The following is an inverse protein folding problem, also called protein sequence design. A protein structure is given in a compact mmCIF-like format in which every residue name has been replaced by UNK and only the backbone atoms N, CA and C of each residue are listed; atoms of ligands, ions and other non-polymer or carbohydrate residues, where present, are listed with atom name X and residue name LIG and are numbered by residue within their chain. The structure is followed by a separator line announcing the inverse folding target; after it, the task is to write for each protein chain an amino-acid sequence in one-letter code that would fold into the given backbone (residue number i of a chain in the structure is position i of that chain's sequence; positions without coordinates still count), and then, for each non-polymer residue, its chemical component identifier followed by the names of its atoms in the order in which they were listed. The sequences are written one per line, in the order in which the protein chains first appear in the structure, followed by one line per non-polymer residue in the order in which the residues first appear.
data_IF_453349957349
#
_entry.id   IF_453349957349
#
_cell.length_a   1.000
_cell.length_b   1.000
_cell.length_c   1.000
_cell.angle_alpha   90.00
_cell.angle_beta   90.00
_cell.angle_gamma   90.00
#
_symmetry.space_group_name_H-M   'P 1'
#
loop_
_entity.id
_entity.type
_entity.pdbx_description
1 polymer ?
#
# COMPACT_ATOMS: atom_id res chain seq x y z
N UNK A 1 43.35 -13.87 -23.12
CA UNK A 1 43.38 -14.85 -24.81
C UNK A 1 42.10 -15.50 -24.33
N UNK A 2 41.19 -15.28 -25.21
CA UNK A 2 39.99 -16.00 -25.49
C UNK A 2 38.63 -14.89 -24.69
N UNK A 3 38.83 -13.99 -25.35
CA UNK A 3 37.49 -12.87 -25.39
C UNK A 3 36.64 -12.68 -26.57
N UNK A 4 35.73 -13.93 -26.77
CA UNK A 4 34.84 -13.64 -27.27
C UNK A 4 33.93 -12.75 -27.00
N UNK A 5 33.76 -11.92 -28.81
CA UNK A 5 32.34 -10.69 -28.68
C UNK A 5 31.79 -10.52 -29.96
N UNK A 6 30.38 -10.57 -29.83
CA UNK A 6 29.67 -10.68 -30.65
C UNK A 6 28.38 -8.97 -30.25
N UNK A 7 28.94 -8.31 -31.59
CA UNK A 7 28.27 -7.02 -31.24
C UNK A 7 27.45 -6.62 -32.68
N UNK A 8 26.21 -6.48 -31.92
CA UNK A 8 25.33 -6.13 -32.57
C UNK A 8 24.38 -4.73 -32.58
N UNK A 9 24.39 -4.15 -34.00
CA UNK A 9 24.15 -2.63 -33.84
C UNK A 9 22.61 -2.81 -34.97
N UNK A 10 21.34 -2.40 -34.82
CA UNK A 10 20.71 -2.40 -35.98
C UNK A 10 20.48 -0.62 -35.85
N UNK A 11 20.08 0.19 -36.99
CA UNK A 11 19.78 1.71 -37.33
C UNK A 11 18.21 1.71 -37.12
N UNK A 12 17.80 0.44 -37.07
CA UNK A 12 16.30 0.92 -37.10
C UNK A 12 15.28 -0.55 -36.40
N UNK A 13 14.71 -1.39 -36.12
CA UNK A 13 14.25 -2.65 -35.91
C UNK A 13 14.70 -3.63 -35.19
N UNK A 14 15.06 -4.19 -34.12
CA UNK A 14 15.17 -5.55 -33.94
C UNK A 14 14.20 -6.24 -33.50
N UNK A 15 14.07 -7.41 -34.07
CA UNK A 15 12.40 -8.66 -33.96
C UNK A 15 13.15 -9.53 -33.47
N UNK A 16 12.94 -10.05 -32.30
CA UNK A 16 13.26 -11.24 -32.14
C UNK A 16 12.18 -12.29 -31.57
N UNK A 17 12.28 -13.40 -32.76
CA UNK A 17 11.04 -14.12 -32.00
C UNK A 17 11.27 -15.23 -31.41
N UNK A 18 11.07 -15.91 -30.40
CA UNK A 18 11.63 -17.35 -30.23
C UNK A 18 10.34 -18.30 -29.78
N UNK A 19 10.18 -19.33 -30.74
CA UNK A 19 8.87 -19.88 -30.54
C UNK A 19 9.05 -21.40 -29.49
N UNK A 20 9.65 -20.94 -28.48
CA UNK A 20 9.87 -21.78 -27.47
C UNK A 20 10.52 -20.83 -26.27
N UNK A 21 11.34 -21.54 -25.91
CA UNK A 21 12.23 -20.92 -24.52
C UNK A 21 14.10 -20.29 -24.99
N UNK A 22 13.79 -19.08 -24.09
CA UNK A 22 14.70 -18.33 -24.15
C UNK A 22 15.37 -18.00 -22.66
N UNK A 23 16.46 -18.50 -22.62
CA UNK A 23 17.53 -18.41 -21.71
C UNK A 23 18.78 -17.24 -21.56
N UNK A 24 18.67 -16.66 -20.30
CA UNK A 24 20.05 -15.28 -20.27
C UNK A 24 20.69 -16.25 -19.18
N UNK A 25 21.63 -15.91 -19.24
CA UNK A 25 22.87 -16.21 -17.98
C UNK A 25 23.88 -15.06 -18.28
N UNK A 26 24.06 -13.79 -17.38
CA UNK A 26 24.60 -13.27 -17.11
C UNK A 26 25.66 -12.85 -16.17
N UNK A 27 27.16 -13.16 -16.60
CA UNK A 27 27.94 -13.36 -15.49
C UNK A 27 28.05 -12.28 -14.61
N UNK A 28 27.86 -11.04 -15.61
CA UNK A 28 28.34 -9.89 -14.80
C UNK A 28 27.19 -8.74 -14.84
N UNK A 29 27.20 -7.87 -15.64
CA UNK A 29 26.06 -6.94 -16.05
C UNK A 29 25.17 -7.01 -16.87
N UNK A 30 23.94 -6.82 -16.27
CA UNK A 30 22.45 -6.45 -16.94
C UNK A 30 22.31 -4.90 -17.44
N UNK A 31 22.92 -3.99 -18.88
CA UNK A 31 22.67 -2.80 -18.71
C UNK A 31 21.44 -2.83 -19.77
N UNK A 32 20.03 -1.67 -19.64
CA UNK A 32 19.41 -1.79 -20.56
C UNK A 32 19.24 -0.45 -20.04
N UNK A 33 18.98 0.53 -21.19
CA UNK A 33 18.50 2.16 -21.34
C UNK A 33 17.37 1.63 -23.05
N UNK A 34 16.05 2.27 -22.16
CA UNK A 34 14.32 2.78 -23.02
C UNK A 34 14.45 4.31 -22.76
N UNK A 35 14.62 4.56 -24.26
CA UNK A 35 14.28 6.20 -24.13
C UNK A 35 12.77 6.71 -23.98
N UNK A 36 11.95 5.72 -24.41
CA UNK A 36 10.62 5.60 -24.45
C UNK A 36 9.56 4.75 -23.30
N UNK A 37 8.76 3.81 -24.47
CA UNK A 37 8.47 3.00 -22.87
C UNK A 37 8.47 1.80 -23.26
N UNK A 38 8.50 0.91 -22.17
CA UNK A 38 9.13 -0.16 -21.71
C UNK A 38 7.07 -1.08 -21.44
N UNK A 39 7.02 -2.08 -22.59
CA UNK A 39 5.69 -2.71 -22.07
C UNK A 39 6.29 -4.13 -21.54
N UNK A 40 5.71 -5.11 -20.98
CA UNK A 40 5.78 -6.18 -20.27
C UNK A 40 4.58 -6.75 -19.90
N UNK A 41 3.93 -7.72 -20.64
CA UNK A 41 2.93 -8.56 -20.37
C UNK A 41 3.64 -10.26 -19.98
N UNK A 42 3.17 -10.69 -18.45
CA UNK A 42 3.37 -12.12 -18.55
C UNK A 42 2.41 -12.35 -18.06
N UNK A 43 1.60 -14.07 -18.54
CA UNK A 43 0.80 -14.15 -18.63
C UNK A 43 0.58 -15.19 -17.53
N UNK A 44 1.42 -15.99 -16.80
CA UNK A 44 1.67 -16.71 -15.84
C UNK A 44 2.15 -15.87 -14.54
N UNK A 45 3.05 -16.46 -14.20
CA UNK A 45 3.95 -16.00 -12.89
C UNK A 45 5.56 -15.01 -13.34
N UNK A 46 5.27 -14.00 -12.66
CA UNK A 46 6.87 -13.41 -12.52
C UNK A 46 7.41 -13.35 -11.07
N UNK A 47 8.46 -14.27 -11.44
CA UNK A 47 9.77 -14.38 -10.07
C UNK A 47 10.34 -13.22 -9.96
N UNK A 48 10.78 -12.53 -8.85
CA UNK A 48 11.62 -11.84 -8.72
C UNK A 48 12.25 -11.89 -7.22
N UNK A 49 13.62 -12.47 -7.44
CA UNK A 49 14.39 -11.98 -6.05
C UNK A 49 15.78 -11.22 -6.64
N UNK A 50 16.01 -10.63 -5.67
CA UNK A 50 17.27 -9.23 -4.99
C UNK A 50 17.77 -9.95 -4.21
N UNK A 51 19.05 -10.04 -4.59
CA UNK A 51 19.92 -10.49 -2.89
C UNK A 51 20.28 -9.02 -2.51
N UNK A 52 20.96 -8.53 -3.60
CA UNK A 52 21.31 -7.00 -2.63
C UNK A 52 20.28 -5.76 -2.53
N UNK A 53 20.23 -4.55 -2.84
CA UNK A 53 19.38 -3.28 -2.90
C UNK A 53 18.65 -3.14 -3.89
N UNK A 54 17.07 -3.47 -4.26
CA UNK A 54 16.10 -2.95 -5.22
C UNK A 54 16.16 -1.20 -4.67
N UNK A 55 16.35 -0.52 -6.15
CA UNK A 55 15.76 0.89 -5.60
C UNK A 55 15.15 1.66 -6.75
N UNK A 56 13.91 2.32 -6.58
CA UNK A 56 12.85 2.61 -7.13
C UNK A 56 13.09 3.75 -7.43
N UNK A 57 12.90 4.99 -8.45
CA UNK A 57 12.51 6.03 -8.85
C UNK A 57 11.59 6.25 -9.63
N UNK A 58 10.35 6.82 -9.57
CA UNK A 58 9.15 7.47 -10.52
C UNK A 58 8.86 8.17 -10.56
N UNK A 59 8.98 9.06 -11.43
CA UNK A 59 8.64 10.97 -11.81
C UNK A 59 7.12 11.02 -11.61
N UNK A 60 6.29 9.86 -12.05
CA UNK A 60 4.75 9.98 -12.36
C UNK A 60 4.09 9.50 -11.57
N UNK A 61 2.90 9.07 -11.73
CA UNK A 61 2.15 7.94 -10.61
C UNK A 61 2.40 6.64 -10.87
N UNK A 62 2.23 6.04 -9.65
CA UNK A 62 2.46 4.52 -9.41
C UNK A 62 0.94 4.07 -8.68
N UNK A 63 0.17 3.25 -9.90
CA UNK A 63 -0.86 2.02 -9.64
C UNK A 63 -0.50 0.86 -9.29
N UNK A 64 -1.17 0.11 -8.45
CA UNK A 64 -0.75 -1.18 -8.28
C UNK A 64 -2.48 -1.89 -8.04
N UNK A 65 -2.74 -2.55 -8.73
CA UNK A 65 -4.02 -3.21 -8.89
C UNK A 65 -3.28 -4.69 -8.61
N UNK A 66 -4.22 -5.22 -7.53
CA UNK A 66 -3.81 -6.98 -7.30
C UNK A 66 -5.18 -7.48 -7.04
N UNK A 67 -5.62 -8.40 -7.65
CA UNK A 67 -6.58 -8.44 -7.72
C UNK A 67 -7.25 -9.93 -6.20
N UNK A 68 -6.03 -10.45 -6.08
CA UNK A 68 -5.43 -11.20 -4.98
C UNK A 68 -5.19 -10.54 -3.66
N UNK A 69 -3.85 -11.09 -2.80
CA UNK A 69 -4.05 -10.39 -1.24
C UNK A 69 -2.64 -9.88 -1.60
N UNK A 70 -2.43 -8.96 -1.12
CA UNK A 70 -0.73 -8.68 -0.98
C UNK A 70 -0.36 -8.69 0.41
N UNK A 71 1.09 -9.35 0.45
CA UNK A 71 1.92 -9.23 1.64
C UNK A 71 3.13 -8.86 1.56
N UNK A 72 3.25 -7.86 2.68
CA UNK A 72 4.42 -6.79 3.07
C UNK A 72 4.79 -7.06 4.53
N UNK A 73 6.35 -7.78 4.41
CA UNK A 73 7.44 -8.36 5.46
C UNK A 73 8.77 -6.89 5.17
N UNK A 74 8.90 -6.29 6.52
CA UNK A 74 9.84 -5.50 6.62
C UNK A 74 10.56 -5.56 7.61
N UNK A 75 12.30 -6.24 7.48
CA UNK A 75 12.88 -6.30 9.40
C UNK A 75 13.30 -5.67 9.47
N UNK A 76 13.15 -4.17 9.68
CA UNK A 76 13.10 -3.06 10.24
C UNK A 76 12.42 -2.32 10.19
N UNK A 77 12.33 -1.16 9.23
CA UNK A 77 11.05 -0.41 9.69
C UNK A 77 10.17 -0.60 8.08
N UNK A 78 9.56 -0.09 8.01
CA UNK A 78 8.39 0.71 7.10
C UNK A 78 8.11 1.67 6.91
N UNK A 79 8.55 3.08 6.82
CA UNK A 79 8.34 4.01 6.52
C UNK A 79 7.63 4.77 5.05
N UNK A 80 6.41 5.44 5.26
CA UNK A 80 6.08 5.58 3.97
C UNK A 80 5.13 7.63 4.44
N UNK A 81 6.06 8.23 3.77
CA UNK A 81 5.43 9.69 3.26
C UNK A 81 4.72 10.16 2.27
N UNK A 82 3.20 10.69 2.83
CA UNK A 82 2.49 11.49 1.25
C UNK A 82 2.67 13.09 1.92
N UNK A 83 3.02 13.56 0.75
CA UNK A 83 2.58 15.24 0.98
C UNK A 83 1.16 15.45 1.67
N UNK A 84 0.17 15.33 1.01
CA UNK A 84 -0.82 15.43 1.18
C UNK A 84 -2.00 14.75 2.08
N UNK A 85 -1.92 13.54 2.00
CA UNK A 85 -2.87 12.42 2.14
C UNK A 85 -2.38 11.12 1.99
N UNK A 86 -2.27 10.52 3.10
CA UNK A 86 -2.87 8.84 3.57
C UNK A 86 -4.09 8.13 3.29
N UNK A 87 -4.34 7.64 2.51
CA UNK A 87 -5.85 7.08 3.21
C UNK A 87 -6.35 5.30 2.56
N UNK A 88 -6.34 5.01 4.02
CA UNK A 88 -6.27 3.81 4.55
C UNK A 88 -7.93 3.46 4.35
N UNK A 89 -8.39 2.24 2.84
CA UNK A 89 -9.74 2.47 3.29
C UNK A 89 -10.08 0.51 3.18
N UNK A 90 -10.48 -0.13 3.87
CA UNK A 90 -10.87 -1.24 4.52
C UNK A 90 -12.50 -1.72 4.52
N UNK A 91 -13.25 -2.96 3.83
CA UNK A 91 -14.67 -3.16 3.69
C UNK A 91 -14.81 -3.79 4.76
N UNK A 92 -13.75 -4.34 5.43
CA UNK A 92 -13.75 -5.38 6.59
C UNK A 92 -13.17 -4.82 7.98
N UNK A 93 -12.61 -5.03 8.40
CA UNK A 93 -11.52 -5.03 9.92
C UNK A 93 -9.90 -4.04 9.12
N UNK A 94 -9.47 -3.44 10.12
CA UNK A 94 -8.06 -2.66 9.84
C UNK A 94 -7.54 -3.05 11.71
N UNK A 95 -6.40 -3.75 11.21
CA UNK A 95 -5.79 -4.21 12.82
C UNK A 95 -4.71 -3.56 13.02
N UNK A 96 -4.28 -2.71 13.38
CA UNK A 96 -2.89 -2.00 14.37
C UNK A 96 -2.47 -2.47 15.22
N UNK A 97 -1.40 -3.60 15.52
CA UNK A 97 -0.60 -3.93 16.12
C UNK A 97 1.01 -3.39 16.42
N UNK A 98 1.11 -2.96 18.34
CA UNK A 98 2.59 -2.81 18.01
C UNK A 98 2.62 -3.46 19.46
N UNK A 99 4.35 -3.93 20.04
CA UNK A 99 4.48 -4.64 21.11
C UNK A 99 4.61 -3.32 22.13
N UNK A 100 5.05 -2.10 22.00
CA UNK A 100 5.45 -1.08 22.96
C UNK A 100 4.64 -0.11 22.30
N UNK A 101 3.86 0.60 21.39
CA UNK A 101 2.93 1.85 21.30
C UNK A 101 2.08 2.00 19.97
N UNK A 102 1.24 2.32 20.20
CA UNK A 102 0.60 2.78 18.65
C UNK A 102 0.40 4.55 19.09
N UNK A 103 1.14 5.27 18.40
CA UNK A 103 0.93 6.63 18.13
C UNK A 103 -0.18 7.62 17.27
N UNK A 104 -1.09 8.31 17.16
CA UNK A 104 -1.58 9.28 15.90
C UNK A 104 -1.48 10.50 16.64
N UNK A 105 -0.96 11.34 15.89
CA UNK A 105 -0.64 12.54 16.11
C UNK A 105 -0.94 13.74 14.98
N UNK A 106 -1.33 14.80 15.32
CA UNK A 106 -1.80 16.04 14.60
C UNK A 106 -1.33 16.93 15.38
N UNK A 107 -0.20 17.92 14.96
CA UNK A 107 0.33 19.21 15.42
C UNK A 107 0.33 18.89 16.66
N UNK A 108 -0.01 19.31 17.58
CA UNK A 108 0.17 19.30 19.72
C UNK A 108 -0.87 18.38 19.82
N UNK A 109 -1.64 18.23 19.22
CA UNK A 109 -3.23 16.37 19.51
C UNK A 109 -1.99 15.23 19.43
N UNK A 110 -2.94 14.58 20.29
CA UNK A 110 -2.36 13.12 19.77
C UNK A 110 -3.36 12.02 20.66
N UNK A 111 -3.26 10.72 20.26
CA UNK A 111 -3.78 9.50 21.03
C UNK A 111 -2.75 8.45 21.24
N UNK A 112 -1.99 8.31 22.29
CA UNK A 112 -1.05 7.27 22.23
C UNK A 112 -1.40 6.06 22.79
N UNK A 113 -1.38 4.77 22.72
CA UNK A 113 -1.77 3.24 23.04
C UNK A 113 -0.43 2.96 23.58
N UNK A 114 -0.38 2.47 24.63
CA UNK A 114 0.70 1.60 25.37
C UNK A 114 -0.15 0.70 26.37
N UNK A 115 0.92 -0.71 26.94
CA UNK A 115 0.56 -1.57 27.71
C UNK A 115 -0.10 -0.89 28.65
N UNK A 116 0.09 0.27 29.26
CA UNK A 116 -0.54 1.05 30.65
C UNK A 116 -1.64 1.80 30.22
N UNK A 117 -2.00 1.93 28.95
CA UNK A 117 -3.39 2.34 28.73
C UNK A 117 -3.50 3.32 28.13
N UNK A 118 -4.28 4.19 27.38
CA UNK A 118 -4.55 5.16 26.85
C UNK A 118 -4.25 6.73 27.12
N UNK A 119 -3.14 7.19 26.62
CA UNK A 119 -3.07 8.51 26.77
C UNK A 119 -3.12 9.55 25.79
N UNK A 120 -3.66 11.05 25.73
CA UNK A 120 -4.52 12.16 25.14
C UNK A 120 -3.85 12.99 25.39
N UNK A 121 -4.06 14.12 24.50
CA UNK A 121 -3.42 15.49 24.26
C UNK A 121 -4.84 15.86 25.30
N UNK A 122 -4.56 17.25 25.96
CA UNK A 122 -5.87 18.06 26.74
C UNK A 122 -6.45 18.46 25.77
N UNK A 123 -7.71 18.55 25.84
CA UNK A 123 -8.88 18.77 25.33
C UNK A 123 -9.39 17.53 24.57
N UNK A 124 -9.54 16.74 24.81
CA UNK A 124 -10.62 15.47 24.20
C UNK A 124 -11.93 15.95 23.97
N UNK A 125 -12.74 16.43 22.69
CA UNK A 125 -13.74 16.34 22.68
C UNK A 125 -14.71 15.22 22.03
N UNK A 126 -15.94 14.79 22.93
CA UNK A 126 -16.25 13.71 23.19
C UNK A 126 -17.41 13.98 21.97
N UNK A 127 -18.28 13.12 21.51
CA UNK A 127 -19.48 13.05 20.68
C UNK A 127 -19.91 14.69 19.73
N UNK A 128 -18.39 15.46 19.42
CA UNK A 128 -19.04 16.54 18.63
C UNK A 128 -18.15 16.32 17.19
N UNK A 129 -18.63 16.83 16.63
CA UNK A 129 -17.82 16.86 14.81
C UNK A 129 -18.31 16.08 13.73
N UNK A 130 -17.47 16.03 12.86
CA UNK A 130 -18.03 14.99 11.48
C UNK A 130 -16.71 14.16 10.83
N UNK A 131 -16.97 12.98 10.94
CA UNK A 131 -15.39 11.79 10.33
C UNK A 131 -15.04 13.02 8.94
N UNK A 132 -13.54 12.67 9.05
CA UNK A 132 -12.99 13.42 7.52
C UNK A 132 -13.37 12.57 6.44
N UNK A 133 -13.25 12.71 4.95
CA UNK A 133 -13.02 12.10 4.23
C UNK A 133 -12.12 12.17 3.39
N UNK A 134 -11.30 10.87 2.82
CA UNK A 134 -10.55 10.11 1.94
C UNK A 134 -10.53 10.14 0.75
N UNK A 135 -9.83 11.05 -0.18
CA UNK A 135 -9.60 10.85 -1.39
C UNK A 135 -10.20 9.48 -1.98
N UNK A 136 -10.98 9.27 -2.93
CA UNK A 136 -11.25 7.76 -4.09
C UNK A 136 -10.21 7.41 -4.30
N UNK A 137 -10.18 6.02 -4.79
CA UNK A 137 -9.30 5.43 -5.71
C UNK A 137 -9.38 5.46 -6.68
N UNK A 138 -7.69 6.10 -7.52
CA UNK A 138 -7.90 6.74 -8.67
C UNK A 138 -6.94 5.64 -9.65
N UNK A 139 -6.98 4.15 -9.76
CA UNK A 139 -5.97 3.81 -10.88
C UNK A 139 -5.95 4.13 -11.82
N UNK A 140 -4.81 4.22 -12.58
CA UNK A 140 -4.41 4.09 -14.36
C UNK A 140 -3.70 3.04 -14.16
N UNK A 141 -4.41 2.29 -15.17
CA UNK A 141 -4.28 0.62 -15.18
C UNK A 141 -3.49 0.39 -16.58
N UNK A 142 -2.60 -0.39 -16.92
CA UNK A 142 -1.95 -0.65 -18.39
C UNK A 142 -3.58 -1.04 -19.33
N UNK A 143 -2.75 -0.99 -20.16
CA UNK A 143 -3.68 -1.46 -21.38
C UNK A 143 -4.11 -2.58 -21.58
N UNK A 144 -5.93 -2.94 -21.89
CA UNK A 144 -5.95 -4.04 -22.31
C UNK A 144 -6.48 -4.52 -20.58
N UNK A 145 -6.01 -3.94 -19.61
CA UNK A 145 -6.59 -4.28 -18.23
C UNK A 145 -7.87 -3.60 -17.92
N UNK A 146 -8.79 -4.43 -17.88
CA UNK A 146 -10.11 -4.20 -17.09
C UNK A 146 -10.28 -3.42 -15.73
N UNK A 147 -10.94 -2.87 -14.91
CA UNK A 147 -11.62 -2.48 -13.94
C UNK A 147 -11.70 -3.88 -13.15
N UNK A 148 -11.08 -3.46 -11.65
CA UNK A 148 -11.94 -4.83 -11.01
C UNK A 148 -13.72 -4.65 -10.81
N UNK A 149 -14.51 -5.51 -10.66
CA UNK A 149 -15.65 -5.79 -10.09
C UNK A 149 -15.68 -5.34 -9.01
N UNK A 150 -16.85 -3.89 -8.77
CA UNK A 150 -16.90 -3.66 -7.54
C UNK A 150 -16.83 -4.26 -6.05
N UNK A 151 -16.22 -3.76 -4.96
CA UNK A 151 -15.46 -4.23 -4.04
C UNK A 151 -17.15 -5.25 -2.90
N UNK A 152 -16.92 -6.36 -3.10
CA UNK A 152 -17.73 -7.21 -2.23
C UNK A 152 -18.06 -6.98 -1.06
N UNK A 153 -17.21 -6.09 -0.22
CA UNK A 153 -17.55 -5.87 0.93
C UNK A 153 -17.25 -4.41 0.72
N UNK A 154 -18.13 -3.02 0.60
CA UNK A 154 -17.64 -2.01 0.44
C UNK A 154 -17.67 -1.27 1.88
N UNK A 155 -16.93 -0.76 2.03
CA UNK A 155 -16.86 0.01 3.44
C UNK A 155 -18.00 1.17 3.20
N UNK A 156 -18.91 0.49 3.77
CA UNK A 156 -20.62 1.41 4.35
C UNK A 156 -20.24 2.73 4.66
N UNK A 157 -20.71 3.65 4.53
CA UNK A 157 -20.99 4.53 5.25
C UNK A 157 -21.79 4.48 6.38
N UNK A 158 -21.02 5.10 7.78
CA UNK A 158 -21.62 5.28 8.61
C UNK A 158 -23.39 6.33 8.69
N UNK A 159 -24.18 5.27 8.87
CA UNK A 159 -25.24 5.56 9.10
C UNK A 159 -25.09 6.15 10.37
N UNK A 160 -25.16 7.28 10.57
CA UNK A 160 -24.93 8.24 12.25
C UNK A 160 -26.10 8.17 13.04
N UNK A 161 -26.68 6.94 12.38
CA UNK A 161 -27.98 6.42 14.02
C UNK A 161 -27.61 5.09 14.79
N UNK A 162 -26.76 4.44 14.78
CA UNK A 162 -26.13 3.62 15.63
C UNK A 162 -25.70 3.77 16.66
N UNK A 163 -25.12 5.15 16.93
CA UNK A 163 -24.38 5.66 17.60
C UNK A 163 -24.79 6.05 18.96
N UNK A 164 -26.35 6.03 18.99
CA UNK A 164 -27.42 6.88 19.77
C UNK A 164 -28.38 5.95 20.85
N UNK A 165 -28.21 3.88 20.34
CA UNK A 165 -29.07 3.66 21.58
C UNK A 165 -27.52 3.10 21.86
N UNK A 166 -28.09 2.52 23.45
CA UNK A 166 -27.06 1.99 24.50
C UNK A 166 -25.39 2.85 24.82
N UNK A 167 -26.05 3.79 25.24
CA UNK A 167 -25.16 4.61 26.81
C UNK A 167 -26.17 4.95 27.41
N UNK A 168 -26.71 4.16 27.95
CA UNK A 168 -27.20 4.79 29.44
C UNK A 168 -26.90 3.37 30.45
N UNK A 169 -26.06 3.90 30.78
CA UNK A 169 -24.92 3.76 32.04
C UNK A 169 -25.68 4.35 33.56
N UNK A 170 -26.64 3.87 34.15
CA UNK A 170 -26.99 4.25 35.30
C UNK A 170 -26.16 3.64 36.04
N UNK A 171 -25.28 4.63 36.59
CA UNK A 171 -24.39 4.46 37.90
C UNK A 171 -24.96 4.67 39.29
N UNK A 172 -25.59 3.64 39.57
CA UNK A 172 -26.33 3.59 40.85
C UNK A 172 -24.99 3.75 42.14
N UNK A 173 -24.72 4.68 42.63
CA UNK A 173 -24.60 5.11 44.01
C UNK A 173 -25.12 5.00 44.95
N UNK A 174 -25.45 3.98 45.66
CA UNK A 174 -26.57 4.32 47.06
C UNK A 174 -25.57 3.35 48.49
N UNK A 175 -24.70 3.86 48.55
CA UNK A 175 -24.05 3.78 49.91
C UNK A 175 -25.30 3.36 51.42
N UNK A 176 -24.76 2.29 51.90
CA UNK A 176 -25.01 2.16 52.97
C UNK A 176 -26.32 3.06 53.95
N UNK A 177 -27.44 2.72 54.79
CA UNK A 177 -27.67 2.30 56.21
C UNK A 177 -28.91 1.86 56.32
#
# INVERSE_FOLDING_TARGET
KDQEEIYLHGQKDLTAHIQHDAYWHIKHDHKQRIDNNRYSEIHADDHRKITGSGKYSTDGDVSHRITGSQYLQTGEALVTESGQETHLKSGGKMVLEAASEITLKVGSHFIRLTPGGILTSPNLLVGQGSAGTGRGLSLQLPEGVAPLPGVKYPARPLCAVQAQLEANLIIDNQEDA
#
